data_IF_046525072193
#
_entry.id   IF_046525072193
#
_cell.length_a   1.000
_cell.length_b   1.000
_cell.length_c   1.000
_cell.angle_alpha   90.00
_cell.angle_beta   90.00
_cell.angle_gamma   90.00
#
_symmetry.space_group_name_H-M   'P 1'
#
loop_
_entity.id
_entity.type
_entity.pdbx_description
1 polymer ?
#
# COMPACT_ATOMS: atom_id res chain seq x y z
N UNK A 1 4.59 36.70 -3.06
CA UNK A 1 4.79 35.38 -2.13
C UNK A 1 4.52 35.04 -1.07
N UNK A 2 3.67 36.26 -0.37
CA UNK A 2 2.84 36.05 0.54
C UNK A 2 1.66 36.29 0.63
N UNK A 3 0.88 36.25 -0.31
CA UNK A 3 -0.42 36.12 -1.13
C UNK A 3 -0.82 34.69 -1.85
N UNK A 4 0.43 33.98 -2.15
CA UNK A 4 0.32 32.36 -2.28
C UNK A 4 -0.07 31.87 -0.72
N UNK A 5 0.39 32.26 0.40
CA UNK A 5 0.18 31.92 1.56
C UNK A 5 -1.04 31.63 2.26
N UNK A 6 -1.75 33.13 1.86
CA UNK A 6 -2.98 33.45 2.76
C UNK A 6 -4.33 32.52 1.68
N UNK A 7 -3.78 31.65 0.59
CA UNK A 7 -4.69 30.79 0.03
C UNK A 7 -4.61 29.59 -0.14
N UNK A 8 -4.10 28.83 0.58
CA UNK A 8 -3.56 27.43 1.07
C UNK A 8 -4.52 27.45 2.16
N UNK A 9 -5.36 26.49 2.25
CA UNK A 9 -6.40 26.05 3.37
C UNK A 9 -5.69 24.74 4.08
N UNK A 10 -6.35 24.35 5.14
CA UNK A 10 -5.85 23.63 6.40
C UNK A 10 -5.40 22.47 5.41
N UNK A 11 -6.87 21.99 4.49
CA UNK A 11 -6.17 20.83 3.78
C UNK A 11 -5.11 20.71 2.86
N UNK A 12 -4.66 21.73 2.37
CA UNK A 12 -3.68 21.59 1.67
C UNK A 12 -2.25 21.41 3.12
N UNK A 13 -2.36 21.53 4.00
CA UNK A 13 -1.75 21.45 4.98
C UNK A 13 -1.35 20.17 5.60
N UNK A 14 -2.68 19.52 5.74
CA UNK A 14 -3.13 17.72 5.68
C UNK A 14 -2.14 17.11 4.67
N UNK A 15 -2.70 17.52 3.62
CA UNK A 15 -1.61 16.45 2.16
C UNK A 15 -0.71 16.68 2.23
N UNK A 16 -0.24 17.88 2.41
CA UNK A 16 1.49 17.85 2.20
C UNK A 16 2.41 17.43 3.79
N UNK A 17 1.69 17.65 4.99
CA UNK A 17 2.31 16.58 6.13
C UNK A 17 1.87 15.40 6.44
N UNK A 18 1.04 14.61 5.57
CA UNK A 18 1.04 13.09 5.11
C UNK A 18 1.92 12.95 4.25
N UNK A 19 2.07 13.49 3.18
CA UNK A 19 3.27 13.14 1.91
C UNK A 19 4.82 13.70 2.41
N UNK A 20 4.27 14.41 3.59
CA UNK A 20 6.12 14.60 4.16
C UNK A 20 6.75 14.06 5.42
N UNK A 21 5.58 13.36 6.50
CA UNK A 21 5.47 12.44 7.23
C UNK A 21 5.97 11.00 6.71
N UNK A 22 5.18 10.93 5.48
CA UNK A 22 5.38 9.53 4.95
C UNK A 22 6.20 9.42 4.58
N UNK A 23 7.69 10.04 3.38
CA UNK A 23 8.70 10.80 3.10
C UNK A 23 9.93 10.69 4.42
N UNK A 24 9.75 11.41 5.32
CA UNK A 24 10.71 11.54 6.42
C UNK A 24 10.75 9.92 7.26
N UNK A 25 9.73 9.30 7.22
CA UNK A 25 9.68 7.75 7.80
C UNK A 25 10.56 7.04 7.26
N UNK A 26 10.12 7.09 5.61
CA UNK A 26 10.67 6.11 5.12
C UNK A 26 12.11 6.63 4.76
N UNK A 27 12.47 7.64 5.07
CA UNK A 27 14.28 8.42 5.22
C UNK A 27 14.40 7.60 6.18
N UNK A 28 13.83 7.27 7.06
CA UNK A 28 14.38 7.19 8.30
C UNK A 28 14.97 5.35 8.75
N UNK A 29 13.67 4.82 7.57
CA UNK A 29 13.34 3.12 7.85
C UNK A 29 14.44 2.89 6.50
N UNK A 30 14.39 3.37 5.60
CA UNK A 30 15.21 2.88 4.09
C UNK A 30 14.40 1.73 3.24
N UNK A 31 14.59 2.30 1.87
CA UNK A 31 13.66 1.50 0.86
C UNK A 31 13.47 0.11 1.44
N UNK A 32 14.74 -0.69 0.95
CA UNK A 32 14.20 -2.40 0.98
C UNK A 32 13.54 -2.52 2.47
N UNK A 33 13.98 -2.54 3.69
CA UNK A 33 12.78 -2.72 4.81
C UNK A 33 11.28 -2.81 4.36
N UNK A 34 11.13 -1.00 3.57
CA UNK A 34 9.83 -0.83 2.87
C UNK A 34 9.09 -1.42 2.06
N UNK A 35 10.04 -1.87 1.32
CA UNK A 35 9.58 -2.61 -0.04
C UNK A 35 9.30 -4.28 0.75
N UNK A 36 10.29 -4.63 1.04
CA UNK A 36 10.14 -6.23 2.02
C UNK A 36 9.01 -6.07 2.86
N UNK A 37 9.03 -5.35 3.57
CA UNK A 37 7.43 -5.24 4.48
C UNK A 37 6.09 -5.44 3.70
N UNK A 38 6.20 -4.50 2.68
CA UNK A 38 4.63 -4.87 1.57
C UNK A 38 4.70 -5.75 0.88
N UNK A 39 5.93 -6.69 0.63
CA UNK A 39 6.02 -8.18 0.11
C UNK A 39 5.87 -9.26 0.96
N UNK A 40 5.72 -9.27 2.53
CA UNK A 40 5.30 -10.01 3.33
C UNK A 40 4.00 -9.61 3.70
N UNK A 41 3.43 -8.58 4.06
CA UNK A 41 2.50 -8.35 3.67
C UNK A 41 1.27 -8.72 2.90
N UNK A 42 2.20 -8.81 1.53
CA UNK A 42 1.52 -9.72 0.56
C UNK A 42 1.52 -11.13 0.30
N UNK A 43 2.84 -11.27 0.51
CA UNK A 43 2.59 -12.86 0.88
C UNK A 43 1.97 -13.29 2.43
N UNK A 44 1.84 -12.35 3.28
CA UNK A 44 1.09 -13.29 4.22
C UNK A 44 -0.63 -13.44 3.83
N UNK A 45 -0.69 -12.42 3.52
CA UNK A 45 -2.45 -12.58 2.69
C UNK A 45 -2.41 -14.19 1.64
N UNK A 46 -1.55 -13.91 0.76
CA UNK A 46 -1.77 -15.27 -0.30
C UNK A 46 -1.28 -16.38 0.41
N UNK A 47 -1.13 -16.25 1.61
CA UNK A 47 0.01 -17.69 1.97
C UNK A 47 -1.39 -17.93 3.12
N UNK A 48 -2.17 -16.91 3.94
CA UNK A 48 -3.18 -16.91 4.79
C UNK A 48 -4.48 -17.97 3.79
N UNK A 49 -5.00 -16.84 2.28
CA UNK A 49 -5.81 -17.61 1.50
C UNK A 49 -5.39 -19.02 0.90
N UNK A 50 -4.33 -19.05 0.49
CA UNK A 50 -3.54 -21.02 -0.34
C UNK A 50 -4.18 -21.81 0.97
N UNK A 51 -3.50 -21.50 2.48
CA UNK A 51 -3.62 -22.78 3.03
C UNK A 51 -4.52 -22.84 4.28
N UNK A 52 -5.02 -21.45 4.24
CA UNK A 52 -6.22 -21.13 5.53
C UNK A 52 -7.24 -22.42 5.68
N UNK A 53 -7.59 -22.91 4.91
CA UNK A 53 -8.90 -24.15 4.58
C UNK A 53 -8.06 -25.42 5.29
N UNK A 54 -6.75 -25.70 5.14
CA UNK A 54 -6.16 -26.56 5.23
C UNK A 54 -5.64 -26.57 6.44
N UNK A 55 -5.03 -25.77 7.03
CA UNK A 55 -5.01 -25.59 8.37
C UNK A 55 -5.92 -25.39 9.37
N UNK A 56 -7.31 -24.98 9.37
CA UNK A 56 -8.87 -25.19 9.70
C UNK A 56 -8.94 -26.88 9.56
N UNK A 57 -8.41 -27.66 8.95
CA UNK A 57 -8.71 -28.77 9.37
C UNK A 57 -8.07 -29.52 10.47
N UNK A 58 -6.66 -28.93 10.66
CA UNK A 58 -5.68 -29.77 11.77
C UNK A 58 -6.35 -29.10 13.48
N UNK A 59 -7.10 -28.40 13.08
CA UNK A 59 -7.77 -27.64 14.49
C UNK A 59 -9.29 -28.59 14.51
N UNK A 60 -9.12 -29.25 14.26
CA UNK A 60 -10.90 -29.10 14.53
C UNK A 60 -10.94 -30.10 15.71
N UNK A 61 -9.84 -30.58 16.09
CA UNK A 61 -9.75 -31.27 17.71
C UNK A 61 -9.61 -30.72 18.49
N UNK A 62 -9.29 -29.56 18.49
CA UNK A 62 -8.94 -28.05 19.35
C UNK A 62 -10.39 -26.87 19.39
N UNK A 63 -10.94 -26.95 17.88
CA UNK A 63 -11.95 -25.84 17.89
C UNK A 63 -13.03 -26.57 17.49
N UNK A 64 -14.22 -26.75 17.49
CA UNK A 64 -15.50 -27.26 17.64
C UNK A 64 -16.53 -26.26 17.12
N UNK A 65 -16.04 -24.84 17.04
CA UNK A 65 -17.09 -23.65 15.94
C UNK A 65 -16.61 -24.03 15.02
N UNK A 66 -16.87 -24.03 13.47
CA UNK A 66 -16.44 -24.14 12.49
C UNK A 66 -15.97 -22.54 12.03
N UNK A 67 -17.08 -21.71 12.02
CA UNK A 67 -16.67 -20.61 12.23
C UNK A 67 -14.90 -19.64 12.93
N UNK A 68 -15.01 -20.05 14.18
CA UNK A 68 -14.09 -19.77 15.30
C UNK A 68 -12.91 -20.19 14.78
N UNK A 69 -12.94 -21.63 14.18
CA UNK A 69 -11.37 -22.28 13.61
C UNK A 69 -11.05 -21.53 12.46
N UNK A 70 -12.06 -21.59 11.27
CA UNK A 70 -11.72 -20.85 10.29
C UNK A 70 -10.79 -19.86 10.24
N UNK A 71 -11.39 -18.36 11.68
CA UNK A 71 -10.80 -17.39 11.98
C UNK A 71 -9.25 -17.68 12.40
N UNK A 72 -9.12 -18.37 13.20
CA UNK A 72 -8.17 -18.88 14.03
C UNK A 72 -7.25 -19.34 12.97
N UNK A 73 -7.11 -20.16 12.00
CA UNK A 73 -6.55 -21.00 10.93
C UNK A 73 -6.04 -19.78 9.91
N UNK A 74 -6.67 -18.40 9.73
CA UNK A 74 -6.29 -17.82 8.54
C UNK A 74 -5.46 -16.76 9.27
N UNK A 75 -5.73 -16.00 10.19
CA UNK A 75 -5.06 -15.61 11.49
C UNK A 75 -3.77 -15.88 11.72
N UNK A 76 -4.39 -17.22 12.39
CA UNK A 76 -2.48 -17.84 12.97
C UNK A 76 -1.29 -17.87 11.36
N UNK A 77 -2.18 -18.30 10.29
CA UNK A 77 -1.02 -18.09 9.05
C UNK A 77 -0.99 -16.69 9.08
N UNK A 78 -1.73 -15.82 9.19
CA UNK A 78 -1.18 -14.89 9.03
C UNK A 78 -0.17 -13.67 9.65
N UNK A 79 -0.73 -14.21 11.24
CA UNK A 79 0.37 -13.60 12.08
C UNK A 79 1.00 -14.60 11.64
N UNK A 80 1.73 -15.40 11.49
CA UNK A 80 3.00 -16.61 11.92
C UNK A 80 3.65 -16.00 10.44
N UNK A 81 3.17 -15.88 9.58
CA UNK A 81 3.94 -15.27 8.28
C UNK A 81 4.57 -13.84 8.27
N UNK A 82 4.09 -12.82 9.15
CA UNK A 82 4.50 -11.34 9.30
C UNK A 82 5.34 -12.11 10.31
N UNK A 83 5.36 -12.60 10.87
CA UNK A 83 6.53 -13.16 12.56
C UNK A 83 7.92 -13.65 11.52
N UNK A 84 7.61 -14.57 10.72
CA UNK A 84 8.57 -15.24 9.70
C UNK A 84 9.33 -13.73 8.83
N UNK A 85 8.19 -13.49 7.99
CA UNK A 85 8.59 -12.25 6.77
C UNK A 85 9.57 -11.37 7.81
N UNK A 86 9.08 -10.84 8.94
CA UNK A 86 9.93 -9.69 9.67
C UNK A 86 11.05 -9.75 10.11
N UNK A 87 11.01 -11.34 10.44
CA UNK A 87 12.30 -11.49 10.94
C UNK A 87 13.44 -12.14 9.79
N UNK A 88 13.05 -12.33 8.37
CA UNK A 88 13.55 -12.15 7.07
C UNK A 88 14.15 -10.94 7.17
N UNK A 89 13.35 -9.64 7.48
CA UNK A 89 13.08 -8.38 6.66
C UNK A 89 14.54 -7.70 7.62
N UNK A 90 14.38 -8.04 9.15
CA UNK A 90 15.78 -7.64 9.64
C UNK A 90 16.50 -8.07 9.20
N UNK A 91 16.92 -9.65 9.05
CA UNK A 91 18.21 -9.65 8.77
C UNK A 91 19.09 -9.07 7.61
N UNK A 92 18.38 -8.89 6.37
CA UNK A 92 18.34 -8.44 5.08
C UNK A 92 18.71 -6.98 5.43
N UNK A 93 17.75 -6.25 5.91
CA UNK A 93 18.04 -4.80 6.41
C UNK A 93 19.70 -4.93 7.17
N UNK A 94 19.98 -5.86 7.99
CA UNK A 94 21.17 -5.62 8.97
C UNK A 94 22.22 -6.10 7.36
N UNK A 95 22.13 -6.98 6.93
CA UNK A 95 23.21 -6.78 6.02
C UNK A 95 23.27 -5.81 4.86
N UNK A 96 21.99 -4.85 4.71
CA UNK A 96 22.44 -3.72 3.63
C UNK A 96 23.34 -2.92 4.97
N UNK A 97 23.12 -2.88 5.29
CA UNK A 97 23.78 -2.05 6.61
C UNK A 97 25.16 -2.06 6.90
N UNK A 98 25.49 -3.33 6.82
CA UNK A 98 26.77 -3.60 7.03
C UNK A 98 27.42 -3.46 6.08
N UNK A 99 27.01 -4.00 4.93
CA UNK A 99 27.69 -3.64 3.45
C UNK A 99 27.81 -2.10 2.95
N UNK A 100 27.06 -1.19 3.83
CA UNK A 100 27.69 0.11 3.84
C UNK A 100 26.97 0.87 2.64
N UNK A 101 25.99 0.03 2.46
CA UNK A 101 25.02 0.67 1.51
C UNK A 101 23.69 1.38 2.05
N UNK A 102 23.63 1.88 3.37
CA UNK A 102 22.77 2.57 4.24
C UNK A 102 22.54 3.67 3.76
N UNK A 103 23.44 4.36 3.37
CA UNK A 103 23.15 5.37 2.61
C UNK A 103 22.05 5.73 1.23
N UNK A 104 22.39 4.73 0.35
CA UNK A 104 21.82 5.16 -0.77
C UNK A 104 20.44 4.24 -0.29
N UNK A 105 20.25 3.05 0.46
CA UNK A 105 18.97 2.74 0.62
C UNK A 105 18.51 4.12 1.35
N UNK A 106 18.53 4.62 1.86
CA UNK A 106 17.48 5.73 2.62
C UNK A 106 17.30 6.67 1.77
N UNK A 107 18.14 7.09 0.77
CA UNK A 107 17.65 7.77 -0.70
C UNK A 107 16.42 7.47 -1.53
N UNK A 108 16.60 6.11 -1.62
CA UNK A 108 15.68 5.55 -1.99
C UNK A 108 14.55 5.32 -1.57
N UNK A 109 14.04 4.84 0.09
CA UNK A 109 13.20 5.06 0.66
C UNK A 109 12.38 6.29 0.68
N UNK A 110 13.34 7.57 0.72
CA UNK A 110 12.55 8.99 0.88
C UNK A 110 11.45 9.66 -0.46
N UNK A 111 12.48 8.54 -1.89
CA UNK A 111 11.43 8.37 -3.10
C UNK A 111 10.33 7.38 -2.78
N UNK A 112 10.74 6.48 -2.41
CA UNK A 112 9.39 5.12 -1.94
C UNK A 112 8.66 5.72 -1.17
N UNK A 113 8.95 6.79 -0.38
CA UNK A 113 7.93 7.32 0.71
C UNK A 113 6.62 8.27 0.67
N UNK A 114 7.59 9.22 -0.24
CA UNK A 114 7.14 10.17 -1.23
C UNK A 114 6.23 9.60 -2.08
N UNK A 115 6.15 8.83 -3.06
CA UNK A 115 5.43 7.97 -3.96
C UNK A 115 4.34 7.37 -3.65
N UNK A 116 4.27 6.66 -2.08
CA UNK A 116 3.39 5.92 -0.93
C UNK A 116 2.73 7.17 -0.53
N UNK A 117 3.19 8.56 0.05
CA UNK A 117 2.27 9.61 0.58
C UNK A 117 1.62 9.87 -0.44
N UNK A 118 2.05 10.36 -1.52
CA UNK A 118 1.01 10.40 -2.65
C UNK A 118 0.04 9.65 -3.51
N UNK A 119 0.12 8.41 -3.25
CA UNK A 119 -0.60 7.36 -3.66
C UNK A 119 -1.96 7.18 -2.70
N UNK A 120 -0.96 7.15 -1.17
CA UNK A 120 -2.41 7.21 -0.05
C UNK A 120 -2.83 8.57 0.27
N UNK A 121 -2.18 9.91 -0.17
CA UNK A 121 -3.72 11.18 -0.54
C UNK A 121 -4.24 10.87 -1.58
N UNK A 122 -4.13 10.39 -2.99
CA UNK A 122 -4.82 10.39 -4.59
C UNK A 122 -5.99 9.55 -3.76
N UNK A 123 -5.79 8.13 -3.07
CA UNK A 123 -6.58 7.23 -2.61
C UNK A 123 -7.38 8.23 -1.90
N UNK A 124 -7.33 8.26 -0.44
CA UNK A 124 -8.19 9.49 0.24
C UNK A 124 -9.01 10.27 -0.24
N UNK A 125 -8.43 11.27 -0.90
CA UNK A 125 -8.91 12.45 -2.13
C UNK A 125 -10.19 12.06 -2.75
N UNK A 126 -9.99 11.07 -3.34
CA UNK A 126 -10.33 10.02 -4.72
C UNK A 126 -11.85 9.70 -4.07
N UNK A 127 -11.85 8.90 -2.48
CA UNK A 127 -12.59 8.52 -1.72
C UNK A 127 -13.49 9.65 -1.48
N UNK A 128 -12.92 10.42 -0.81
CA UNK A 128 -13.72 12.00 -0.53
C UNK A 128 -14.54 12.45 -1.41
N UNK A 129 -13.90 12.44 -2.55
CA UNK A 129 -14.56 12.92 -4.16
C UNK A 129 -15.77 12.75 -4.35
N UNK A 130 -16.03 10.93 -3.70
CA UNK A 130 -17.71 10.91 -4.27
C UNK A 130 -18.47 11.22 -2.99
N UNK A 131 -18.44 11.51 -1.65
CA UNK A 131 -18.60 11.94 -0.65
C UNK A 131 -19.63 13.78 -1.09
N UNK A 132 -20.48 13.72 -0.03
CA UNK A 132 -20.72 14.77 -0.83
C UNK A 132 -20.54 16.22 -0.35
N UNK A 133 -19.31 15.97 0.59
CA UNK A 133 -18.35 16.94 1.29
C UNK A 133 -17.56 17.72 0.03
N UNK A 134 -17.61 17.14 -1.39
CA UNK A 134 -16.92 18.12 -2.37
C UNK A 134 -17.56 18.73 -2.35
N UNK A 135 -18.94 19.54 -2.18
CA UNK A 135 -19.79 20.51 -1.97
C UNK A 135 -19.44 21.46 -1.19
N UNK A 136 -18.55 21.61 0.10
CA UNK A 136 -17.92 22.10 0.92
C UNK A 136 -16.75 23.35 0.09
N UNK A 137 -16.84 24.88 0.70
CA UNK A 137 -15.93 25.26 0.63
C UNK A 137 -14.47 25.47 0.88
N UNK A 138 -14.25 24.44 2.03
CA UNK A 138 -12.95 24.26 2.44
C UNK A 138 -12.54 22.77 1.45
N UNK A 139 -13.12 22.12 0.73
CA UNK A 139 -12.68 21.44 -0.37
C UNK A 139 -12.90 22.35 -1.99
N UNK A 140 -13.62 23.19 -2.05
CA UNK A 140 -13.15 23.83 -3.46
C UNK A 140 -12.37 24.62 -2.94
N UNK A 141 -12.15 25.22 -2.22
CA UNK A 141 -10.89 26.84 -1.87
C UNK A 141 -8.69 26.04 -1.78
N UNK A 142 -9.13 24.53 -1.59
CA UNK A 142 -8.08 24.05 -1.77
C UNK A 142 -7.26 23.97 -2.64
N UNK A 143 -6.11 24.01 -3.23
CA UNK A 143 -5.11 24.24 -4.48
C UNK A 143 -4.60 23.10 -4.66
N UNK A 144 -4.52 22.06 -3.69
CA UNK A 144 -4.19 20.97 -3.70
C UNK A 144 -4.96 19.76 -4.22
N UNK A 145 -6.16 19.58 -3.83
CA UNK A 145 -7.09 18.68 -4.37
C UNK A 145 -7.29 18.56 -6.05
N UNK A 146 -7.35 19.61 -6.68
CA UNK A 146 -7.48 19.43 -8.10
C UNK A 146 -6.76 18.76 -8.61
N UNK A 147 -5.07 19.09 -8.17
CA UNK A 147 -3.79 18.76 -8.83
C UNK A 147 -3.89 16.81 -8.36
N UNK A 148 -4.65 16.60 -6.92
CA UNK A 148 -4.32 15.32 -6.47
C UNK A 148 -5.26 14.40 -7.39
N UNK A 149 -6.45 14.91 -7.40
CA UNK A 149 -7.59 14.45 -8.30
C UNK A 149 -7.50 14.17 -9.89
N UNK A 150 -6.55 15.07 -10.58
CA UNK A 150 -5.89 14.73 -12.03
C UNK A 150 -5.05 14.16 -12.30
N UNK A 151 -3.78 13.84 -11.15
CA UNK A 151 -3.04 12.77 -11.16
C UNK A 151 -3.73 11.68 -10.83
N UNK A 152 -4.49 11.47 -9.83
CA UNK A 152 -5.37 10.51 -9.21
C UNK A 152 -5.92 9.36 -10.23
N UNK A 153 -6.82 10.07 -11.63
CA UNK A 153 -7.53 9.80 -13.00
C UNK A 153 -6.44 9.29 -13.80
N UNK A 154 -5.16 10.28 -14.01
CA UNK A 154 -4.24 9.95 -15.20
C UNK A 154 -3.45 8.25 -14.45
N UNK A 155 -3.40 7.51 -13.01
CA UNK A 155 -3.19 6.82 -12.59
C UNK A 155 -4.23 5.96 -12.90
N UNK A 156 -5.44 5.81 -12.44
CA UNK A 156 -6.49 5.02 -13.76
C UNK A 156 -6.29 4.41 -14.58
N UNK A 157 -6.45 5.54 -15.38
CA UNK A 157 -6.34 5.22 -16.71
C UNK A 157 -4.97 4.44 -16.74
N UNK A 158 -3.95 4.66 -16.79
CA UNK A 158 -2.47 4.26 -16.90
C UNK A 158 -2.79 2.41 -16.29
N UNK A 159 -3.63 2.37 -15.12
CA UNK A 159 -3.52 0.91 -14.49
C UNK A 159 -4.46 0.58 -15.33
N UNK A 160 -5.72 1.09 -15.98
CA UNK A 160 -6.94 0.15 -16.75
C UNK A 160 -5.95 -0.44 -17.91
N UNK A 161 -5.54 0.51 -18.26
CA UNK A 161 -4.31 0.06 -19.83
C UNK A 161 -3.29 -0.83 -19.41
N UNK A 162 -3.02 -1.13 -18.38
CA UNK A 162 -1.70 -2.12 -17.53
C UNK A 162 -2.22 -3.25 -17.69
N UNK A 163 -3.58 -3.37 -16.87
CA UNK A 163 -4.63 -4.38 -16.72
C UNK A 163 -5.30 -5.15 -17.97
N UNK A 164 -5.39 -4.12 -18.73
CA UNK A 164 -5.82 -4.86 -20.13
C UNK A 164 -5.40 -4.98 -20.71
N UNK A 165 -4.35 -4.60 -21.01
CA UNK A 165 -2.95 -5.01 -21.68
C UNK A 165 -2.42 -6.64 -21.37
N UNK A 166 -2.33 -6.46 -20.29
CA UNK A 166 -1.66 -7.94 -19.31
C UNK A 166 -2.84 -8.88 -19.51
N UNK A 167 -3.87 -8.37 -19.14
CA UNK A 167 -5.01 -9.57 -19.39
C UNK A 167 -5.06 -10.49 -21.00
N UNK A 168 -5.57 -9.30 -21.68
CA UNK A 168 -5.48 -9.59 -22.87
C UNK A 168 -4.07 -10.97 -23.48
N UNK A 169 -3.13 -10.83 -23.30
CA UNK A 169 -1.69 -11.26 -23.20
C UNK A 169 -1.94 -12.65 -22.51
N UNK A 170 -2.64 -12.81 -21.24
CA UNK A 170 -2.43 -13.85 -20.36
C UNK A 170 -3.54 -14.90 -21.14
N UNK A 171 -4.97 -14.45 -21.46
CA UNK A 171 -5.85 -14.82 -22.23
C UNK A 171 -5.16 -15.74 -23.93
N UNK A 172 -4.81 -14.83 -24.43
CA UNK A 172 -3.98 -15.29 -25.61
C UNK A 172 -2.95 -16.35 -25.71
N UNK A 173 -2.48 -16.50 -24.04
CA UNK A 173 -1.19 -17.22 -23.94
C UNK A 173 -2.01 -18.59 -23.77
N UNK A 174 -2.80 -18.63 -22.89
CA UNK A 174 -4.07 -19.80 -22.07
C UNK A 174 -5.00 -20.27 -23.00
N UNK A 175 -5.20 -19.80 -24.16
CA UNK A 175 -5.99 -20.09 -25.17
C UNK A 175 -7.69 -20.34 -24.91
N UNK A 176 -7.51 -19.39 -23.23
CA UNK A 176 -9.43 -18.83 -22.76
C UNK A 176 -10.31 -19.10 -23.69
N UNK A 177 -9.99 -18.67 -24.65
CA UNK A 177 -11.37 -18.42 -25.81
C UNK A 177 -11.54 -19.24 -26.58
N UNK A 178 -11.29 -20.69 -26.64
CA UNK A 178 -11.98 -21.94 -26.92
C UNK A 178 -12.95 -22.28 -26.39
N UNK A 179 -13.28 -21.89 -25.50
CA UNK A 179 -14.24 -22.74 -24.52
C UNK A 179 -15.39 -21.97 -24.20
#
# INVERSE_FOLDING_TARGET
MVDMLEQVTLVDWLIASTIMVSTLISLGRGFVKEALSLMILVAAVVISRLYGAQVATLLIDHISVPSLRLTAAYAGLFAGSMVVGGMVNYLIVQMIRMAGLGGTDRLLGMVFGFARGLLITMVVVGILSKLPLSGDTWWQDSVAIPHVLSAAEKLQVFAAEFFEENASSIVERTGLERL
#
